data_IF_011331979467
#
_entry.id   IF_011331979467
#
_cell.length_a   1.000
_cell.length_b   1.000
_cell.length_c   1.000
_cell.angle_alpha   90.00
_cell.angle_beta   90.00
_cell.angle_gamma   90.00
#
_symmetry.space_group_name_H-M   'P 1'
#
loop_
_entity.id
_entity.type
_entity.pdbx_description
1 polymer ?
#
# COMPACT_ATOMS: atom_id res chain seq x y z
N UNK A 1 46.32 32.88 65.71
CA UNK A 1 47.32 31.46 66.38
C UNK A 1 46.62 31.19 67.37
N UNK A 2 46.53 29.66 67.25
CA UNK A 2 45.37 29.23 68.33
C UNK A 2 44.23 28.79 68.54
N UNK A 3 42.90 28.11 67.85
CA UNK A 3 42.85 26.81 68.20
C UNK A 3 42.24 26.52 69.21
N UNK A 4 40.51 26.70 68.98
CA UNK A 4 39.44 25.46 69.35
C UNK A 4 39.41 25.38 71.01
N UNK A 5 38.00 25.00 71.81
CA UNK A 5 37.67 24.61 72.36
C UNK A 5 36.13 24.27 71.83
N UNK A 6 36.24 22.96 71.77
CA UNK A 6 34.88 21.82 71.90
C UNK A 6 33.82 22.24 73.12
N UNK A 7 32.31 21.71 72.54
CA UNK A 7 31.58 21.39 72.79
C UNK A 7 29.82 20.58 72.55
N UNK A 8 29.81 19.84 73.18
CA UNK A 8 28.95 18.74 72.88
C UNK A 8 27.55 19.52 73.00
N UNK A 9 26.61 18.45 72.27
CA UNK A 9 25.28 18.27 72.38
C UNK A 9 24.11 18.69 72.94
N UNK A 10 23.04 19.64 72.34
CA UNK A 10 21.32 19.13 72.34
C UNK A 10 20.64 18.93 71.58
N UNK A 11 20.59 17.70 71.42
CA UNK A 11 19.11 17.38 70.50
C UNK A 11 17.68 18.05 70.82
N UNK A 12 17.35 18.64 69.28
CA UNK A 12 15.74 18.64 69.48
C UNK A 12 15.45 17.72 68.81
N UNK A 13 14.32 16.91 69.16
CA UNK A 13 13.72 16.08 68.51
C UNK A 13 12.21 16.83 67.33
N UNK A 14 12.66 17.41 66.40
CA UNK A 14 11.29 17.82 65.72
C UNK A 14 10.78 16.84 64.68
N UNK A 15 9.41 16.42 65.29
CA UNK A 15 8.36 15.67 64.63
C UNK A 15 8.36 16.06 63.17
N UNK A 16 9.09 14.95 62.38
CA UNK A 16 8.79 15.34 60.46
C UNK A 16 7.16 14.85 60.47
N UNK A 17 6.57 15.62 60.28
CA UNK A 17 5.36 14.77 59.77
C UNK A 17 5.43 13.88 58.35
N UNK A 18 5.11 13.05 57.80
CA UNK A 18 5.50 12.23 56.09
C UNK A 18 4.69 13.36 55.34
N UNK A 19 5.45 14.47 54.27
CA UNK A 19 4.34 14.72 53.17
C UNK A 19 4.09 13.98 52.13
N UNK A 20 3.45 13.08 51.89
CA UNK A 20 2.92 12.06 51.76
C UNK A 20 2.53 13.06 49.72
N UNK A 21 3.89 12.78 49.20
CA UNK A 21 4.08 12.94 47.75
C UNK A 21 3.38 11.94 46.56
N UNK A 22 1.74 12.34 46.83
CA UNK A 22 0.60 11.81 45.77
C UNK A 22 1.96 11.88 44.77
N UNK A 23 2.57 11.11 43.62
CA UNK A 23 2.79 11.34 42.68
C UNK A 23 1.67 10.92 41.79
N UNK A 24 0.83 11.86 41.55
CA UNK A 24 -0.22 11.86 40.24
C UNK A 24 0.47 11.02 39.12
N UNK A 25 0.33 10.15 38.67
CA UNK A 25 0.90 9.28 37.62
C UNK A 25 0.13 9.37 36.51
N UNK A 26 -0.44 10.99 36.21
CA UNK A 26 -0.50 11.62 34.44
C UNK A 26 0.09 10.73 34.09
N UNK A 27 -0.10 9.44 33.48
CA UNK A 27 0.40 9.04 31.69
C UNK A 27 -0.19 9.89 30.94
N UNK A 28 0.52 10.80 30.25
CA UNK A 28 0.41 11.78 29.04
C UNK A 28 -0.81 11.12 28.48
N UNK A 29 -1.92 10.78 28.11
CA UNK A 29 -2.72 10.72 26.69
C UNK A 29 -2.45 11.35 25.47
N UNK A 30 -1.65 11.09 24.34
CA UNK A 30 -1.33 11.86 23.61
C UNK A 30 -2.58 12.06 23.01
N UNK A 31 -3.30 13.06 22.82
CA UNK A 31 -3.91 13.96 22.09
C UNK A 31 -4.16 13.08 20.93
N UNK A 32 -5.34 13.12 20.15
CA UNK A 32 -6.05 12.59 19.30
C UNK A 32 -5.82 12.95 18.13
N UNK A 33 -4.86 13.24 17.38
CA UNK A 33 -4.89 14.17 16.42
C UNK A 33 -5.74 14.25 15.03
N UNK A 34 -5.92 15.39 14.62
CA UNK A 34 -6.56 15.63 14.49
C UNK A 34 -6.53 15.74 12.53
N UNK A 35 -7.29 15.38 12.00
CA UNK A 35 -7.07 15.03 10.34
C UNK A 35 -6.93 16.23 9.79
N UNK A 36 -6.18 16.34 8.87
CA UNK A 36 -5.90 17.88 8.05
C UNK A 36 -6.51 17.49 6.99
N UNK A 37 -7.33 18.14 6.14
CA UNK A 37 -7.98 18.09 4.58
C UNK A 37 -6.81 17.94 3.48
N UNK A 38 -6.85 17.50 2.47
CA UNK A 38 -5.78 17.62 1.32
C UNK A 38 -6.35 18.89 0.84
N UNK A 39 -5.25 19.95 0.57
CA UNK A 39 -5.21 21.09 0.07
C UNK A 39 -5.66 21.54 -1.39
N UNK A 40 -6.02 21.80 -2.14
CA UNK A 40 -6.26 21.98 -4.00
C UNK A 40 -4.78 22.68 -4.04
N UNK A 41 -4.26 22.12 -5.10
CA UNK A 41 -2.73 22.43 -5.77
C UNK A 41 -3.47 22.65 -7.31
N UNK A 42 -2.20 23.72 -8.14
CA UNK A 42 -2.91 23.98 -9.67
C UNK A 42 -1.77 23.01 -10.07
N UNK A 43 -1.12 22.47 -9.34
CA UNK A 43 0.18 21.21 -9.76
C UNK A 43 -0.54 19.88 -9.26
N UNK A 44 -1.03 19.48 -8.90
CA UNK A 44 -2.35 18.17 -8.03
C UNK A 44 -1.36 17.15 -9.22
N UNK A 45 -1.02 17.13 -10.49
CA UNK A 45 -1.08 16.29 -11.66
C UNK A 45 0.36 15.85 -11.68
N UNK A 46 1.75 16.53 -10.54
CA UNK A 46 2.91 16.52 -10.39
C UNK A 46 3.18 15.92 -8.79
N UNK A 47 1.95 15.77 -8.75
CA UNK A 47 1.89 15.09 -6.65
C UNK A 47 2.61 13.78 -6.65
N UNK A 48 3.44 13.15 -6.09
CA UNK A 48 3.39 10.85 -6.60
C UNK A 48 2.10 10.87 -6.50
N UNK A 49 1.80 9.83 -7.37
CA UNK A 49 0.76 8.71 -7.28
C UNK A 49 1.53 7.27 -6.92
N UNK A 50 0.90 6.75 -6.26
CA UNK A 50 0.86 5.15 -5.66
C UNK A 50 -0.05 4.30 -5.92
N UNK A 51 -1.04 5.07 -5.78
CA UNK A 51 -2.21 3.64 -6.72
C UNK A 51 -2.89 3.75 -7.54
N UNK A 52 -3.81 3.41 -8.52
CA UNK A 52 -4.90 4.06 -9.19
C UNK A 52 -5.72 2.83 -9.68
N UNK A 53 -6.88 3.25 -9.78
CA UNK A 53 -7.88 2.07 -10.12
C UNK A 53 -9.03 2.69 -11.28
N UNK A 54 -9.48 1.70 -11.88
CA UNK A 54 -11.23 2.16 -12.88
C UNK A 54 -12.08 2.18 -12.06
N UNK A 55 -13.27 2.96 -11.75
CA UNK A 55 -14.36 3.16 -11.34
C UNK A 55 -15.37 3.39 -12.17
N UNK A 56 -15.98 2.07 -12.98
CA UNK A 56 -16.55 2.11 -14.21
C UNK A 56 -15.31 2.86 -15.24
N UNK A 57 -15.99 3.83 -15.96
CA UNK A 57 -15.41 4.52 -16.85
C UNK A 57 -14.04 5.78 -16.42
N UNK A 58 -14.49 6.30 -15.12
CA UNK A 58 -13.59 6.79 -14.54
C UNK A 58 -12.68 6.18 -14.22
N UNK A 59 -11.53 6.82 -14.36
CA UNK A 59 -9.72 6.74 -13.50
C UNK A 59 -9.70 7.40 -12.22
N UNK A 60 -9.05 7.10 -11.08
CA UNK A 60 -9.04 7.35 -9.81
C UNK A 60 -7.63 7.01 -9.56
N UNK A 61 -7.03 7.81 -9.17
CA UNK A 61 -5.67 7.65 -8.51
C UNK A 61 -5.27 8.21 -7.30
N UNK A 62 -4.37 7.97 -6.43
CA UNK A 62 -4.19 8.34 -4.93
C UNK A 62 -2.54 7.91 -5.01
N UNK A 63 -2.36 9.13 -4.00
CA UNK A 63 -0.88 9.49 -3.76
C UNK A 63 -0.38 10.45 -2.71
N UNK A 64 0.42 11.13 -2.52
CA UNK A 64 1.43 12.12 -1.37
C UNK A 64 0.27 13.24 -1.37
N UNK A 65 0.23 13.31 -0.05
CA UNK A 65 -0.71 14.77 0.43
C UNK A 65 -1.88 14.92 0.55
N UNK A 66 -2.63 13.73 0.62
CA UNK A 66 -3.84 12.86 0.12
C UNK A 66 -4.25 13.30 -1.29
N UNK A 67 -3.61 13.76 -2.06
CA UNK A 67 -3.99 13.93 -3.48
C UNK A 67 -4.62 12.81 -3.92
N UNK A 68 -5.93 13.05 -4.42
CA UNK A 68 -6.84 12.18 -5.50
C UNK A 68 -7.14 12.94 -6.83
N UNK A 69 -6.63 12.45 -7.97
CA UNK A 69 -7.08 12.87 -9.06
C UNK A 69 -8.02 11.82 -10.12
N UNK A 70 -8.85 12.70 -10.73
CA UNK A 70 -10.09 12.07 -11.42
C UNK A 70 -9.76 12.03 -13.39
N UNK A 71 -9.92 11.48 -13.89
CA UNK A 71 -9.70 11.16 -15.62
C UNK A 71 -11.29 10.66 -15.44
N UNK A 72 -11.56 11.82 -16.64
CA UNK A 72 -13.06 11.16 -17.11
C UNK A 72 -13.11 10.78 -18.60
N UNK A 73 -11.82 10.86 -18.92
CA UNK A 73 -11.51 11.12 -20.61
C UNK A 73 -10.00 10.17 -20.60
N UNK A 74 -10.11 8.81 -20.23
CA UNK A 74 -9.18 7.75 -20.06
C UNK A 74 -7.84 8.12 -19.88
N UNK A 75 -7.80 9.19 -19.21
CA UNK A 75 -6.51 9.73 -18.88
C UNK A 75 -5.83 10.88 -19.54
N UNK A 76 -6.38 11.33 -20.74
CA UNK A 76 -6.09 12.35 -20.92
C UNK A 76 -5.66 13.57 -20.50
N UNK A 77 -6.67 14.25 -19.47
CA UNK A 77 -6.68 15.27 -18.85
C UNK A 77 -7.50 14.79 -17.11
N UNK A 78 -6.92 15.33 -16.29
CA UNK A 78 -6.96 15.11 -14.68
C UNK A 78 -7.59 16.34 -13.88
N UNK A 79 -8.60 16.26 -12.82
CA UNK A 79 -8.97 16.80 -12.42
C UNK A 79 -8.50 16.42 -10.83
N UNK A 80 -8.52 17.84 -9.46
CA UNK A 80 -8.30 16.81 -8.07
C UNK A 80 -9.32 16.80 -7.42
N UNK A 81 -9.72 15.59 -6.64
CA UNK A 81 -11.02 15.62 -6.29
C UNK A 81 -11.67 16.44 -5.53
N UNK A 82 -12.93 16.98 -5.07
CA UNK A 82 -13.40 17.93 -4.70
C UNK A 82 -13.18 18.30 -3.03
N UNK A 83 -12.92 17.31 -2.19
CA UNK A 83 -12.79 17.29 -0.70
C UNK A 83 -12.13 15.66 -0.26
N UNK A 84 -10.94 15.78 -0.29
CA UNK A 84 -10.27 14.88 0.55
C UNK A 84 -10.23 15.07 2.38
N UNK A 85 -10.56 14.24 3.13
CA UNK A 85 -10.27 15.18 4.36
C UNK A 85 -9.17 14.64 5.34
N UNK A 86 -8.01 13.98 4.67
CA UNK A 86 -6.68 13.97 5.28
C UNK A 86 -5.53 13.94 3.92
N UNK A 87 -4.75 14.70 5.01
CA UNK A 87 -3.53 14.90 3.63
C UNK A 87 -2.56 14.15 4.27
N UNK A 88 -2.46 12.62 4.58
CA UNK A 88 -2.09 11.55 4.59
C UNK A 88 -2.04 11.03 3.02
N UNK A 89 -0.35 10.45 3.29
CA UNK A 89 -0.03 9.80 2.29
C UNK A 89 -1.13 8.80 1.74
N UNK A 90 -1.83 8.31 0.43
CA UNK A 90 -2.65 7.20 0.20
C UNK A 90 -2.09 6.46 -0.42
N UNK A 91 -2.00 4.91 -0.04
CA UNK A 91 -0.66 3.83 -1.12
C UNK A 91 -1.89 3.56 -1.72
N UNK A 92 -2.89 3.08 -1.82
CA UNK A 92 -3.94 2.58 -2.44
C UNK A 92 -5.02 2.65 -2.87
N UNK A 93 -6.27 2.22 -3.74
CA UNK A 93 -7.29 2.32 -3.87
C UNK A 93 -8.19 1.11 -4.66
N UNK A 94 -9.45 1.26 -4.28
CA UNK A 94 -10.34 0.22 -5.01
C UNK A 94 -11.50 -0.03 -5.08
N UNK A 95 -12.39 0.16 -6.35
CA UNK A 95 -13.51 0.43 -6.42
C UNK A 95 -14.52 -1.04 -7.17
N UNK A 96 -15.19 -0.87 -6.26
CA UNK A 96 -16.62 -1.88 -6.33
C UNK A 96 -17.79 -1.34 -7.21
N UNK A 97 -17.79 -0.85 -8.62
CA UNK A 97 -18.37 -0.05 -8.99
C UNK A 97 -17.72 1.24 -9.62
N UNK A 98 -18.77 2.10 -10.13
CA UNK A 98 -18.61 2.99 -10.73
C UNK A 98 -18.74 4.29 -9.67
N UNK A 99 -19.11 4.05 -8.54
CA UNK A 99 -19.12 5.25 -7.31
C UNK A 99 -18.61 4.88 -6.36
N UNK A 100 -18.54 3.47 -6.37
CA UNK A 100 -18.42 3.08 -4.72
C UNK A 100 -17.01 2.60 -4.49
N UNK A 101 -16.26 3.51 -3.55
CA UNK A 101 -14.65 2.95 -3.42
C UNK A 101 -14.18 3.31 -2.39
N UNK A 102 -12.96 2.27 -2.11
CA UNK A 102 -12.14 2.94 -0.80
C UNK A 102 -10.52 3.08 -1.23
N UNK A 103 -9.97 4.14 -0.28
CA UNK A 103 -8.74 4.54 -0.63
C UNK A 103 -7.83 3.79 0.79
N UNK A 104 -6.75 3.32 0.91
CA UNK A 104 -6.03 3.40 2.32
C UNK A 104 -4.92 3.99 2.54
N UNK A 105 -4.21 4.21 3.31
CA UNK A 105 -2.95 4.52 3.78
C UNK A 105 -2.50 4.60 4.56
N UNK A 106 -1.53 5.79 5.08
CA UNK A 106 -0.72 5.87 6.48
C UNK A 106 -1.65 6.17 7.26
N UNK A 107 -1.30 6.40 8.68
CA UNK A 107 -2.12 6.51 9.89
C UNK A 107 -3.16 5.48 9.66
N UNK A 108 -3.20 4.03 9.64
CA UNK A 108 -4.17 3.34 9.02
C UNK A 108 -5.21 4.03 8.75
N UNK A 109 -5.31 4.98 7.52
CA UNK A 109 -6.35 5.54 7.08
C UNK A 109 -7.42 4.68 6.34
N UNK A 110 -8.82 4.94 6.56
CA UNK A 110 -9.42 3.96 5.28
C UNK A 110 -10.28 5.05 5.40
N UNK A 111 -10.30 5.38 3.42
CA UNK A 111 -11.61 6.24 3.20
C UNK A 111 -12.26 5.95 2.06
N UNK A 112 -13.57 6.17 2.39
CA UNK A 112 -14.99 5.45 1.23
C UNK A 112 -15.31 6.65 0.46
N UNK A 113 -15.59 6.30 -0.51
CA UNK A 113 -16.61 7.37 -1.32
C UNK A 113 -17.80 6.54 -1.90
N UNK A 114 -18.97 7.88 -2.48
CA UNK A 114 -19.89 6.97 -3.74
C UNK A 114 -20.47 7.41 -4.24
N UNK A 115 -19.53 8.39 -5.03
CA UNK A 115 -19.63 9.56 -5.56
C UNK A 115 -18.53 9.72 -6.89
N UNK A 116 -17.65 8.20 -6.93
CA UNK A 116 -16.94 8.21 -7.88
C UNK A 116 -15.27 9.22 -7.60
N UNK A 117 -15.04 8.62 -6.47
CA UNK A 117 -14.24 9.59 -5.71
C UNK A 117 -14.29 11.15 -5.55
N UNK A 118 -15.05 11.90 -6.17
CA UNK A 118 -15.50 13.59 -6.14
C UNK A 118 -14.94 14.02 -4.08
N UNK A 119 -15.69 13.14 -3.26
CA UNK A 119 -15.64 13.26 -2.04
C UNK A 119 -15.36 12.02 -1.43
N UNK A 120 -14.60 12.26 -0.48
CA UNK A 120 -14.05 11.08 0.30
C UNK A 120 -14.70 11.39 2.35
N UNK A 121 -14.72 9.84 2.59
CA UNK A 121 -15.22 10.27 4.16
C UNK A 121 -14.10 9.29 4.82
N UNK A 122 -13.97 9.58 6.13
CA UNK A 122 -13.17 8.73 6.90
C UNK A 122 -13.81 7.69 7.61
N UNK A 123 -13.68 6.12 7.24
CA UNK A 123 -14.35 4.78 8.16
C UNK A 123 -13.35 4.46 9.21
N UNK A 124 -11.88 4.76 9.15
CA UNK A 124 -11.14 4.57 10.04
C UNK A 124 -9.82 5.69 10.34
N UNK A 125 -8.97 5.64 11.39
CA UNK A 125 -7.68 6.77 11.62
C UNK A 125 -7.43 5.90 12.69
N UNK A 126 -6.00 5.44 12.32
CA UNK A 126 -4.61 4.88 13.72
C UNK A 126 -4.30 5.51 13.87
N UNK A 127 -4.77 7.18 14.59
CA UNK A 127 -3.84 8.16 15.20
C UNK A 127 -2.60 8.16 16.22
N UNK A 128 -3.19 6.95 17.11
CA UNK A 128 -2.58 6.54 18.22
C UNK A 128 -2.01 5.79 18.05
N UNK A 129 -1.40 4.85 16.95
CA UNK A 129 -0.82 3.71 16.45
C UNK A 129 -0.28 3.62 14.98
N UNK A 130 0.54 4.22 14.43
CA UNK A 130 1.00 4.55 13.19
C UNK A 130 1.27 2.64 12.39
N UNK A 131 0.61 2.24 12.43
CA UNK A 131 -0.08 1.07 11.73
C UNK A 131 -0.43 1.28 10.26
N UNK A 132 0.41 1.81 9.03
CA UNK A 132 -0.03 1.95 8.01
C UNK A 132 -0.61 0.89 7.13
N UNK A 133 -1.69 1.32 6.10
CA UNK A 133 -2.25 0.29 5.27
C UNK A 133 -1.53 0.56 3.88
N UNK A 134 -1.09 -0.62 3.64
CA UNK A 134 -0.17 -0.61 2.35
C UNK A 134 -1.12 -1.20 0.92
N UNK A 135 -2.31 -1.90 1.55
CA UNK A 135 -3.07 -2.21 -0.07
C UNK A 135 -4.87 -2.27 0.48
N UNK A 136 -5.78 -2.43 -0.61
CA UNK A 136 -6.85 -2.39 0.41
C UNK A 136 -7.37 -3.31 -1.37
N UNK A 137 -8.77 -3.85 -1.04
CA UNK A 137 -9.26 -4.63 -2.40
C UNK A 137 -10.96 -4.53 -2.07
N UNK A 138 -11.48 -4.19 -2.06
CA UNK A 138 -13.13 -4.51 -2.63
C UNK A 138 -13.67 -5.81 -3.24
N UNK A 139 -14.17 -6.74 -3.15
CA UNK A 139 -14.98 -7.93 -3.89
C UNK A 139 -16.04 -7.49 -4.19
N UNK A 140 -16.82 -6.90 -3.82
CA UNK A 140 -18.68 -5.91 -4.12
C UNK A 140 -18.71 -4.54 -2.84
N UNK A 141 -19.46 -4.37 -3.09
CA UNK A 141 -19.67 -2.97 -2.01
C UNK A 141 -20.25 -3.49 -0.67
N UNK A 142 -19.77 -4.36 0.12
CA UNK A 142 -20.03 -4.97 1.10
C UNK A 142 -18.51 -5.55 1.65
N UNK A 143 -17.86 -6.36 0.80
CA UNK A 143 -16.91 -7.45 1.55
C UNK A 143 -15.87 -6.82 0.69
N UNK A 144 -14.76 -6.10 1.58
CA UNK A 144 -13.41 -5.94 1.47
C UNK A 144 -12.18 -6.04 2.83
N UNK A 145 -11.04 -5.98 2.33
CA UNK A 145 -9.81 -6.51 2.91
C UNK A 145 -8.91 -5.38 2.71
N UNK A 146 -8.30 -4.34 3.59
CA UNK A 146 -7.07 -4.07 4.06
C UNK A 146 -5.77 -4.77 4.51
N UNK A 147 -4.48 -4.41 3.88
CA UNK A 147 -3.26 -5.20 4.36
C UNK A 147 -2.40 -4.01 4.46
N UNK A 148 -1.76 -4.45 5.67
CA UNK A 148 0.09 -3.29 5.69
C UNK A 148 0.69 -3.78 6.95
N UNK A 149 1.47 -3.27 7.96
CA UNK A 149 2.38 -3.02 8.82
C UNK A 149 2.65 -4.31 9.52
N UNK A 150 2.95 -4.81 10.18
CA UNK A 150 3.08 -6.10 10.67
C UNK A 150 1.86 -7.31 10.98
N UNK A 151 2.00 -8.00 9.61
CA UNK A 151 0.79 -8.87 9.27
C UNK A 151 -0.49 -8.19 9.91
N UNK A 152 -1.00 -7.16 9.46
CA UNK A 152 -2.23 -6.38 9.87
C UNK A 152 -3.26 -6.88 8.70
N UNK A 153 -4.04 -7.13 8.94
CA UNK A 153 -5.04 -7.84 8.02
C UNK A 153 -6.82 -7.03 8.64
N UNK A 154 -7.21 -6.17 7.75
CA UNK A 154 -8.63 -5.84 8.17
C UNK A 154 -9.99 -6.09 7.31
N UNK A 155 -10.61 -6.55 7.50
CA UNK A 155 -11.46 -7.62 6.99
C UNK A 155 -13.23 -6.59 7.43
N UNK A 156 -13.69 -6.33 6.23
CA UNK A 156 -15.36 -5.69 6.46
C UNK A 156 -16.16 -6.66 5.50
N UNK A 157 -17.30 -7.04 5.89
CA UNK A 157 -18.67 -7.30 5.47
C UNK A 157 -19.80 -6.48 5.52
N UNK A 158 -19.55 -4.83 5.80
CA UNK A 158 -20.69 -4.33 5.79
C UNK A 158 -20.48 -2.88 5.18
N UNK A 159 -19.26 -2.91 4.30
CA UNK A 159 -19.06 -1.64 3.08
C UNK A 159 -18.02 -1.14 4.17
N UNK A 160 -17.38 -1.43 4.97
CA UNK A 160 -16.69 -0.60 5.89
C UNK A 160 -17.35 0.24 6.89
N UNK A 161 -18.28 -0.10 7.33
CA UNK A 161 -18.93 0.45 8.54
C UNK A 161 -18.26 -0.21 9.58
N UNK A 162 -18.24 -1.34 9.58
CA UNK A 162 -17.07 -2.34 10.89
C UNK A 162 -15.77 -2.47 10.29
N UNK A 163 -14.35 -2.68 10.31
CA UNK A 163 -13.81 -3.30 10.64
C UNK A 163 -12.42 -4.53 11.44
N UNK A 164 -12.70 -5.70 11.31
CA UNK A 164 -12.14 -6.68 12.44
C UNK A 164 -11.13 -6.41 11.49
N UNK A 165 -9.96 -7.02 12.75
CA UNK A 165 -8.37 -7.43 12.40
C UNK A 165 -8.80 -8.62 12.60
N UNK A 166 -8.13 -9.70 11.79
CA UNK A 166 -7.73 -10.88 11.67
C UNK A 166 -6.41 -11.07 11.77
N UNK A 167 -6.45 -11.98 12.79
CA UNK A 167 -4.81 -12.75 13.28
C UNK A 167 -4.51 -13.24 12.51
N UNK A 168 -3.34 -13.39 11.43
CA UNK A 168 -2.70 -14.55 10.49
C UNK A 168 -1.38 -15.01 11.90
N UNK A 169 -1.84 -16.21 11.44
CA UNK A 169 -0.52 -17.10 12.18
C UNK A 169 0.66 -16.68 11.89
N UNK A 170 1.75 -16.62 12.51
CA UNK A 170 3.28 -16.56 12.07
C UNK A 170 3.31 -17.84 11.16
N UNK A 171 4.13 -17.54 10.15
CA UNK A 171 5.18 -18.20 9.54
C UNK A 171 5.83 -19.36 10.19
N UNK A 172 5.40 -20.51 10.15
CA UNK A 172 6.80 -22.09 11.24
C UNK A 172 7.73 -21.10 10.90
N UNK A 173 8.52 -21.35 11.83
CA UNK A 173 9.68 -21.36 12.15
C UNK A 173 10.38 -19.55 11.88
N UNK A 174 9.10 -18.90 12.08
CA UNK A 174 9.62 -17.13 12.18
C UNK A 174 9.15 -16.48 13.32
N UNK A 175 10.04 -15.38 13.96
CA UNK A 175 10.16 -15.26 15.48
C UNK A 175 9.03 -13.68 15.39
N UNK A 176 9.19 -13.55 13.87
CA UNK A 176 8.72 -11.88 13.71
C UNK A 176 7.22 -12.25 12.98
N UNK A 177 6.23 -10.92 12.34
CA UNK A 177 5.17 -10.91 11.42
C UNK A 177 6.15 -10.08 10.20
N UNK A 178 5.33 -10.55 9.06
CA UNK A 178 5.76 -9.95 7.98
C UNK A 178 4.55 -8.27 7.44
N UNK A 179 5.66 -7.71 6.72
CA UNK A 179 4.95 -6.42 6.01
C UNK A 179 3.97 -7.37 4.97
N UNK A 180 2.96 -6.90 5.20
CA UNK A 180 2.01 -6.97 3.81
C UNK A 180 1.46 -6.00 2.61
N UNK A 181 2.14 -6.02 1.77
CA UNK A 181 2.75 -5.09 0.59
C UNK A 181 1.74 -4.55 -0.62
N UNK A 182 0.91 -5.93 -0.87
CA UNK A 182 0.32 -5.50 -2.02
C UNK A 182 -0.71 -6.94 -2.07
N UNK A 183 -2.33 -6.55 -3.09
CA UNK A 183 -3.49 -7.18 -2.82
C UNK A 183 -3.62 -7.77 -4.21
N UNK A 184 -4.24 -8.84 -4.49
CA UNK A 184 -4.64 -8.58 -5.90
C UNK A 184 -5.53 -10.04 -5.56
N UNK A 185 -6.52 -10.05 -6.36
CA UNK A 185 -7.95 -11.46 -6.43
C UNK A 185 -7.40 -12.19 -7.62
N UNK A 186 -8.15 -13.25 -6.65
CA UNK A 186 -8.36 -14.39 -7.96
C UNK A 186 -9.79 -14.31 -8.96
N UNK A 187 -10.28 -13.45 -9.04
CA UNK A 187 -11.82 -13.60 -9.15
C UNK A 187 -12.94 -14.40 -8.73
N UNK A 188 -13.19 -15.22 -7.96
CA UNK A 188 -13.53 -16.05 -7.29
C UNK A 188 -14.26 -16.17 -5.71
N UNK A 189 -13.15 -14.72 -4.82
CA UNK A 189 -13.42 -14.55 -3.32
C UNK A 189 -12.50 -14.66 -2.96
N UNK A 190 -11.26 -15.46 -3.99
CA UNK A 190 -9.79 -15.41 -3.49
C UNK A 190 -9.43 -14.49 -3.24
N UNK A 191 -8.33 -14.20 -2.48
CA UNK A 191 -7.31 -13.03 -2.85
C UNK A 191 -5.63 -13.23 -2.20
N UNK A 192 -4.78 -12.83 -2.99
CA UNK A 192 -3.29 -13.03 -2.87
C UNK A 192 -2.95 -11.80 -1.88
N UNK A 193 -2.03 -11.80 -0.87
CA UNK A 193 -0.73 -10.80 -0.65
C UNK A 193 0.47 -11.08 -0.40
N UNK A 194 0.78 -10.19 -1.25
CA UNK A 194 2.49 -10.44 -1.28
C UNK A 194 2.86 -9.36 0.08
N UNK A 195 4.05 -10.23 0.15
CA UNK A 195 4.78 -10.01 1.84
C UNK A 195 6.40 -10.07 1.05
N UNK A 196 6.61 -9.67 2.75
CA UNK A 196 8.36 -9.74 2.55
C UNK A 196 8.74 -11.03 2.76
N UNK A 197 10.29 -10.68 2.73
CA UNK A 197 10.81 -12.18 2.29
C UNK A 197 10.17 -13.69 1.66
N UNK A 198 10.06 -13.10 0.74
CA UNK A 198 9.52 -13.68 -0.75
C UNK A 198 8.28 -14.72 -0.25
N UNK A 199 7.45 -14.08 0.73
CA UNK A 199 6.41 -14.66 0.72
C UNK A 199 5.23 -14.33 -0.37
N UNK A 200 4.35 -15.34 -0.29
CA UNK A 200 2.98 -14.92 -0.94
C UNK A 200 1.76 -15.60 0.21
N UNK A 201 0.81 -14.91 0.56
CA UNK A 201 -0.16 -15.08 1.59
C UNK A 201 -1.16 -15.23 0.23
N UNK A 202 -2.59 -16.68 0.80
CA UNK A 202 -3.05 -16.93 -0.52
C UNK A 202 -4.41 -17.08 1.20
N UNK A 203 -5.90 -16.56 0.71
CA UNK A 203 -7.48 -16.53 1.32
C UNK A 203 -8.20 -16.99 0.11
N UNK A 204 -8.96 -18.03 0.76
CA UNK A 204 -9.83 -18.29 0.07
C UNK A 204 -11.41 -18.06 0.74
N UNK A 205 -11.43 -16.89 1.48
CA UNK A 205 -12.29 -16.79 2.17
C UNK A 205 -12.74 -15.34 2.84
N UNK A 206 -12.36 -14.70 1.69
CA UNK A 206 -12.37 -13.20 1.44
C UNK A 206 -11.44 -12.28 2.88
N UNK A 207 -10.04 -13.11 2.70
CA UNK A 207 -9.52 -12.44 3.86
C UNK A 207 -9.37 -12.69 5.02
N UNK A 208 -10.16 -13.79 5.88
CA UNK A 208 -10.69 -13.92 6.92
C UNK A 208 -9.50 -15.20 7.46
N UNK A 209 -9.09 -16.12 6.76
CA UNK A 209 -7.66 -16.76 7.00
C UNK A 209 -6.66 -16.38 6.08
N UNK A 210 -5.68 -17.65 5.79
CA UNK A 210 -4.32 -17.28 5.18
C UNK A 210 -3.35 -18.29 5.37
N UNK A 211 -3.05 -18.91 4.11
CA UNK A 211 -1.86 -19.85 3.67
C UNK A 211 -0.87 -18.70 3.10
N UNK A 212 0.65 -19.51 3.94
CA UNK A 212 1.96 -18.95 3.04
C UNK A 212 2.14 -19.65 2.16
N UNK A 213 2.17 -19.14 1.19
CA UNK A 213 3.06 -19.91 -0.29
C UNK A 213 4.62 -18.96 -0.32
N UNK A 214 5.31 -20.26 -0.22
CA UNK A 214 7.02 -20.14 -0.09
C UNK A 214 7.19 -19.36 -2.09
N UNK A 215 7.98 -18.67 -2.35
CA UNK A 215 8.48 -18.37 -3.57
C UNK A 215 9.83 -18.53 -3.20
N UNK A 216 10.55 -18.80 -2.72
CA UNK A 216 11.96 -19.50 -2.67
C UNK A 216 12.61 -18.12 -3.09
N UNK A 217 12.24 -17.10 -2.62
CA UNK A 217 13.15 -15.61 -2.89
C UNK A 217 13.30 -14.69 -1.73
N UNK A 218 14.21 -14.22 -1.06
CA UNK A 218 14.74 -13.96 0.36
C UNK A 218 14.53 -12.33 0.15
N UNK A 219 14.23 -12.17 -0.93
CA UNK A 219 13.88 -10.65 -0.60
C UNK A 219 12.07 -9.92 -0.71
N UNK A 220 11.56 -8.61 -0.75
CA UNK A 220 10.58 -8.35 -0.52
C UNK A 220 9.86 -8.55 -1.91
N UNK A 221 8.34 -8.67 -1.76
CA UNK A 221 7.57 -8.91 -2.86
C UNK A 221 6.62 -8.16 -2.71
N UNK A 222 6.27 -6.97 -3.38
CA UNK A 222 5.65 -5.58 -3.35
C UNK A 222 4.43 -5.63 -4.35
N UNK A 223 4.19 -6.37 -4.99
CA UNK A 223 2.95 -6.44 -6.32
C UNK A 223 2.65 -7.59 -6.87
N UNK A 224 1.32 -7.94 -7.26
CA UNK A 224 1.06 -9.22 -8.11
C UNK A 224 0.19 -9.16 -8.66
N UNK A 225 -0.37 -9.84 -9.82
CA UNK A 225 -1.30 -10.02 -10.83
C UNK A 225 -1.98 -11.47 -11.21
N UNK A 226 -2.89 -11.26 -10.82
CA UNK A 226 -3.56 -13.03 -11.79
C UNK A 226 -4.01 -12.41 -13.30
N UNK A 227 -3.58 -13.27 -13.95
CA UNK A 227 -3.65 -13.60 -15.41
C UNK A 227 -4.94 -14.54 -15.39
N UNK A 228 -5.40 -14.73 -17.15
CA UNK A 228 -6.31 -15.50 -17.65
C UNK A 228 -5.32 -17.21 -17.46
N UNK A 229 -6.30 -18.05 -16.96
CA UNK A 229 -5.91 -19.29 -16.93
C UNK A 229 -5.19 -19.95 -14.95
N UNK A 230 -5.25 -18.59 -14.06
CA UNK A 230 -4.83 -19.00 -12.84
C UNK A 230 -3.51 -18.49 -13.06
N UNK A 231 -2.47 -17.71 -13.68
CA UNK A 231 -1.28 -17.81 -14.02
C UNK A 231 -1.37 -16.63 -12.43
N UNK A 232 -0.35 -16.79 -11.71
CA UNK A 232 0.05 -15.81 -11.16
C UNK A 232 1.18 -15.37 -11.61
N UNK A 233 1.43 -13.90 -11.68
CA UNK A 233 2.84 -13.03 -11.52
C UNK A 233 2.54 -12.34 -10.23
N UNK A 234 4.01 -12.28 -9.17
CA UNK A 234 4.92 -11.98 -8.67
C UNK A 234 5.73 -10.73 -8.61
N UNK A 235 5.54 -9.74 -8.43
CA UNK A 235 7.04 -8.72 -8.66
C UNK A 235 7.95 -7.74 -7.04
N UNK A 236 8.97 -7.30 -7.14
CA UNK A 236 9.41 -7.21 -6.18
C UNK A 236 10.85 -6.07 -5.95
N UNK A 237 11.48 -6.05 -4.81
CA UNK A 237 12.71 -5.57 -5.22
C UNK A 237 13.80 -6.53 -5.91
N UNK A 238 15.10 -5.70 -5.99
CA UNK A 238 16.08 -5.98 -7.12
C UNK A 238 15.91 -7.15 -8.51
N UNK A 239 14.56 -6.10 -9.25
CA UNK A 239 13.99 -6.42 -10.75
C UNK A 239 13.73 -8.20 -10.49
N UNK A 240 12.93 -8.58 -9.57
CA UNK A 240 12.60 -9.96 -9.19
C UNK A 240 10.80 -10.11 -9.69
N UNK A 241 10.54 -10.88 -10.64
CA UNK A 241 9.55 -11.26 -11.33
C UNK A 241 9.34 -12.51 -11.14
N UNK A 242 8.55 -13.36 -10.93
CA UNK A 242 8.70 -14.52 -10.03
C UNK A 242 6.99 -15.16 -10.89
N UNK A 243 6.63 -16.35 -11.32
CA UNK A 243 5.64 -16.85 -12.66
C UNK A 243 5.20 -18.20 -11.44
N UNK A 244 4.21 -18.61 -11.35
CA UNK A 244 3.36 -19.88 -11.19
C UNK A 244 2.35 -19.77 -12.11
N UNK A 245 1.71 -21.26 -12.17
CA UNK A 245 0.51 -21.62 -12.80
C UNK A 245 -0.01 -22.82 -12.46
N UNK A 246 0.52 -22.84 -10.84
CA UNK A 246 -0.24 -23.99 -9.85
C UNK A 246 -1.44 -23.42 -8.87
N UNK A 247 -1.39 -22.08 -8.46
CA UNK A 247 -1.91 -21.31 -7.57
C UNK A 247 -0.72 -21.00 -6.78
N UNK A 248 0.30 -21.06 -7.45
CA UNK A 248 1.46 -20.64 -5.93
C UNK A 248 2.32 -21.35 -5.21
N UNK A 249 1.88 -22.82 -5.72
CA UNK A 249 2.68 -24.03 -5.41
C UNK A 249 3.65 -24.01 -5.54
N UNK A 250 4.29 -23.70 -6.62
CA UNK A 250 5.34 -23.41 -7.60
C UNK A 250 5.89 -22.30 -8.11
N UNK A 251 7.12 -21.77 -8.05
CA UNK A 251 7.53 -20.55 -8.66
C UNK A 251 8.77 -20.62 -9.81
N UNK A 252 8.31 -20.04 -10.75
CA UNK A 252 9.80 -19.83 -12.07
C UNK A 252 10.19 -18.35 -12.39
N UNK A 253 11.17 -18.21 -11.70
CA UNK A 253 11.48 -16.46 -11.78
C UNK A 253 12.05 -16.21 -13.35
N UNK A 254 11.37 -14.97 -13.65
CA UNK A 254 11.22 -14.84 -14.84
C UNK A 254 12.41 -14.20 -15.32
N UNK A 255 13.48 -14.20 -16.26
CA UNK A 255 14.61 -13.05 -16.35
C UNK A 255 14.46 -12.16 -17.14
N UNK A 256 14.51 -10.97 -16.19
CA UNK A 256 14.50 -9.67 -16.71
C UNK A 256 16.03 -8.99 -16.58
N UNK A 257 16.37 -7.94 -17.48
CA UNK A 257 17.77 -6.77 -17.25
C UNK A 257 17.42 -6.48 -16.05
N UNK A 258 16.46 -5.54 -15.67
CA UNK A 258 16.10 -4.90 -14.70
C UNK A 258 16.97 -5.32 -13.55
N UNK A 259 17.45 -4.40 -13.00
CA UNK A 259 18.51 -4.44 -11.52
C UNK A 259 17.12 -3.57 -10.50
N UNK A 260 16.44 -2.33 -10.95
CA UNK A 260 15.56 -1.47 -9.88
C UNK A 260 14.27 -2.82 -9.45
N UNK A 261 13.39 -2.08 -8.41
CA UNK A 261 12.46 -2.88 -8.12
C UNK A 261 11.57 -2.87 -8.86
N UNK A 262 10.45 -3.99 -9.09
CA UNK A 262 9.32 -4.33 -9.72
C UNK A 262 8.05 -3.18 -8.33
N UNK A 263 7.16 -1.67 -8.82
CA UNK A 263 6.42 -1.53 -8.23
C UNK A 263 4.97 -2.12 -8.34
N UNK A 264 4.56 -2.26 -9.97
CA UNK A 264 3.43 -2.86 -10.04
C UNK A 264 3.21 -3.71 -11.46
N UNK A 265 2.00 -4.29 -11.42
CA UNK A 265 2.20 -5.15 -12.75
C UNK A 265 0.68 -5.25 -12.93
N UNK A 266 0.17 -5.04 -13.87
CA UNK A 266 -0.91 -4.64 -14.46
C UNK A 266 -1.05 -5.95 -15.20
N UNK A 267 -2.17 -6.20 -16.11
CA UNK A 267 -2.67 -7.36 -16.81
C UNK A 267 -4.02 -7.46 -17.13
N UNK A 268 -4.08 -7.82 -18.41
CA UNK A 268 -5.71 -7.66 -19.41
C UNK A 268 -5.16 -8.86 -20.84
N UNK A 269 -6.02 -9.60 -20.67
CA UNK A 269 -6.98 -10.05 -21.68
C UNK A 269 -5.30 -11.13 -22.11
N UNK A 270 -4.28 -11.50 -21.52
CA UNK A 270 -3.29 -12.34 -21.54
C UNK A 270 -1.66 -10.84 -22.01
N UNK A 271 -2.20 -9.75 -21.91
CA UNK A 271 -1.32 -8.65 -22.11
C UNK A 271 -0.61 -8.04 -20.56
N UNK A 272 0.44 -8.04 -20.41
CA UNK A 272 1.05 -7.74 -18.98
C UNK A 272 2.16 -6.84 -19.60
N UNK A 273 1.65 -5.26 -18.60
CA UNK A 273 2.50 -4.33 -18.33
C UNK A 273 3.72 -4.37 -16.62
N UNK A 274 4.98 -4.60 -16.68
CA UNK A 274 5.62 -4.68 -15.47
C UNK A 274 6.30 -3.35 -15.47
N UNK A 275 5.56 -2.54 -14.42
CA UNK A 275 6.42 -1.62 -14.02
C UNK A 275 7.48 -1.44 -12.80
N UNK A 276 8.58 -0.68 -13.22
CA UNK A 276 9.00 -0.46 -11.75
C UNK A 276 10.09 1.05 -11.33
N UNK A 277 11.11 0.94 -10.22
CA UNK A 277 11.84 2.48 -10.09
C UNK A 277 12.67 2.42 -11.73
N UNK A 278 13.46 3.52 -11.51
CA UNK A 278 13.87 3.95 -12.77
C UNK A 278 13.29 4.24 -13.72
N UNK A 279 12.34 4.05 -13.94
CA UNK A 279 11.10 4.29 -15.23
C UNK A 279 11.42 2.86 -16.15
N UNK A 280 11.72 1.91 -15.11
CA UNK A 280 11.77 0.61 -15.74
C UNK A 280 10.03 0.77 -16.39
N UNK A 281 10.19 -0.11 -17.63
CA UNK A 281 8.76 -0.93 -17.91
C UNK A 281 9.06 -2.07 -19.09
N UNK A 282 8.18 -3.10 -18.63
CA UNK A 282 8.30 -4.76 -19.31
C UNK A 282 6.97 -4.89 -19.80
N UNK A 283 6.79 -5.47 -21.12
CA UNK A 283 5.77 -5.49 -21.55
C UNK A 283 5.25 -7.11 -22.14
N UNK A 284 4.62 -8.32 -21.95
CA UNK A 284 4.72 -9.31 -22.22
C UNK A 284 3.30 -9.24 -23.09
N UNK A 285 3.25 -10.49 -24.37
CA UNK A 285 1.67 -10.85 -25.01
C UNK A 285 1.62 -12.09 -25.20
N UNK A 286 1.86 -12.63 -24.31
CA UNK A 286 2.29 -14.10 -24.23
C UNK A 286 1.92 -14.81 -22.76
N UNK A 287 0.91 -14.36 -21.87
CA UNK A 287 1.11 -14.33 -20.74
C UNK A 287 1.80 -14.04 -19.45
N UNK A 288 2.87 -13.46 -19.79
CA UNK A 288 3.96 -13.14 -18.77
C UNK A 288 5.13 -14.19 -18.89
N UNK A 289 5.21 -14.93 -20.24
CA UNK A 289 5.90 -15.57 -20.04
C UNK A 289 7.66 -14.91 -20.62
N UNK A 290 7.39 -14.23 -21.59
CA UNK A 290 8.79 -13.44 -21.93
C UNK A 290 7.89 -11.76 -22.24
N UNK A 291 9.28 -10.88 -21.87
CA UNK A 291 8.95 -9.44 -22.23
C UNK A 291 10.10 -8.41 -22.77
N UNK A 292 9.66 -7.90 -23.25
CA UNK A 292 10.09 -6.54 -23.89
C UNK A 292 10.57 -5.53 -22.97
N UNK A 293 11.52 -5.37 -23.07
CA UNK A 293 11.91 -4.32 -21.85
C UNK A 293 12.37 -3.01 -22.42
N UNK A 294 12.24 -1.50 -21.32
CA UNK A 294 12.50 -0.56 -22.09
C UNK A 294 12.31 0.28 -20.51
N UNK A 295 13.12 1.35 -20.44
CA UNK A 295 13.92 2.48 -19.78
C UNK A 295 12.80 3.49 -20.60
N UNK A 296 12.20 4.15 -19.52
CA UNK A 296 11.35 6.12 -19.92
C UNK A 296 12.86 7.16 -19.67
N UNK A 297 12.43 7.90 -20.68
CA UNK A 297 13.77 9.00 -21.13
C UNK A 297 12.97 9.45 -19.72
N UNK A 298 14.37 10.23 -18.83
CA UNK A 298 14.22 10.96 -17.37
C UNK A 298 13.97 10.36 -16.34
N UNK A 299 13.60 8.96 -16.66
CA UNK A 299 14.24 8.08 -15.57
C UNK A 299 13.39 7.59 -13.96
N UNK A 300 12.00 8.71 -14.14
CA UNK A 300 11.14 8.76 -13.02
C UNK A 300 10.41 7.46 -12.55
N UNK A 301 10.59 7.30 -11.51
CA UNK A 301 10.00 6.40 -10.74
C UNK A 301 8.76 5.64 -10.90
N UNK A 302 8.50 4.61 -11.75
CA UNK A 302 7.15 4.32 -12.30
C UNK A 302 6.67 3.54 -10.77
N UNK A 303 4.96 4.08 -10.59
CA UNK A 303 4.76 3.64 -9.34
C UNK A 303 3.46 2.49 -9.68
N UNK A 304 2.73 2.66 -10.67
CA UNK A 304 1.27 2.55 -10.94
C UNK A 304 1.05 2.33 -12.75
N UNK A 305 0.80 1.22 -13.23
CA UNK A 305 0.12 1.09 -14.22
C UNK A 305 -1.02 0.77 -14.43
N UNK A 306 -2.07 0.92 -15.52
CA UNK A 306 -3.30 0.51 -15.64
C UNK A 306 -3.49 0.31 -17.22
N UNK A 307 -4.32 -0.91 -17.33
CA UNK A 307 -4.40 -0.98 -18.98
C UNK A 307 -6.15 0.04 -19.65
N UNK A 308 -5.90 0.55 -20.20
CA UNK A 308 -6.52 1.68 -21.24
C UNK A 308 -7.28 1.08 -22.29
N UNK A 309 -6.78 0.11 -22.90
CA UNK A 309 -7.29 -0.72 -23.94
C UNK A 309 -6.38 -1.33 -24.64
N UNK A 310 -6.48 -2.28 -25.49
CA UNK A 310 -5.90 -3.56 -26.35
C UNK A 310 -4.60 -3.04 -26.56
N UNK A 311 -2.95 -3.82 -25.51
CA UNK A 311 -2.07 -2.94 -25.77
C UNK A 311 -1.49 -1.88 -25.52
N UNK A 312 -2.31 -0.84 -24.47
CA UNK A 312 -2.57 0.48 -24.35
C UNK A 312 -2.70 0.69 -22.37
N UNK A 313 -1.35 1.03 -22.22
CA UNK A 313 -1.59 1.42 -20.60
C UNK A 313 -0.89 3.15 -20.77
N UNK A 314 -1.81 3.18 -19.26
CA UNK A 314 -1.56 4.49 -18.74
C UNK A 314 -0.32 4.17 -17.52
N UNK A 315 0.71 5.19 -17.26
CA UNK A 315 1.13 4.65 -15.68
C UNK A 315 1.55 5.86 -14.79
N UNK A 316 1.96 5.79 -13.83
CA UNK A 316 2.02 6.77 -12.73
C UNK A 316 3.51 6.39 -12.14
N UNK A 317 3.67 8.13 -11.22
CA UNK A 317 5.20 7.91 -11.05
C UNK A 317 5.27 9.01 -9.85
N UNK A 318 6.31 8.56 -9.27
CA UNK A 318 6.51 9.66 -7.89
C UNK A 318 6.65 11.04 -8.27
N UNK A 319 7.03 11.57 -9.72
CA UNK A 319 6.49 12.81 -10.17
C UNK A 319 4.90 13.32 -10.70
N UNK A 320 3.74 12.13 -10.29
CA UNK A 320 2.75 12.46 -10.55
C UNK A 320 2.38 11.72 -12.23
N UNK A 321 1.50 12.34 -12.88
CA UNK A 321 0.54 11.42 -14.04
C UNK A 321 1.99 11.34 -15.43
N UNK A 322 2.01 9.98 -15.93
CA UNK A 322 2.64 9.98 -17.00
C UNK A 322 2.48 10.67 -18.47
N UNK A 323 2.64 11.61 -18.29
CA UNK A 323 1.74 12.24 -20.11
C UNK A 323 2.86 12.35 -21.61
N UNK A 324 3.91 11.85 -21.28
CA UNK A 324 4.97 11.42 -22.27
C UNK A 324 4.83 10.23 -23.08
N UNK A 325 5.63 10.54 -24.53
CA UNK A 325 5.32 9.58 -25.82
C UNK A 325 6.28 8.34 -24.86
N UNK A 326 6.17 7.34 -25.88
CA UNK A 326 6.54 5.82 -25.43
C UNK A 326 8.16 5.98 -25.17
N UNK A 327 8.35 4.98 -24.06
CA UNK A 327 9.62 4.54 -23.94
C UNK A 327 10.95 4.14 -25.25
N UNK A 328 12.13 4.16 -25.28
CA UNK A 328 12.70 4.73 -26.07
C UNK A 328 13.51 2.81 -26.23
N UNK A 329 13.30 1.79 -27.45
CA UNK A 329 13.74 0.54 -26.69
C UNK A 329 15.32 0.23 -26.14
N UNK A 330 15.62 -0.23 -25.38
CA UNK A 330 17.02 -0.78 -25.16
C UNK A 330 17.44 -1.12 -26.18
N UNK A 331 19.06 -0.64 -26.89
CA UNK A 331 19.81 -1.07 -27.70
C UNK A 331 20.32 -2.18 -27.52
N UNK A 332 20.25 -3.39 -28.27
CA UNK A 332 21.05 -4.64 -28.45
C UNK A 332 22.46 -4.12 -28.26
N UNK A 333 23.27 -4.63 -27.18
CA UNK A 333 24.84 -4.84 -27.30
C UNK A 333 24.62 -5.88 -26.81
#
# INVERSE_FOLDING_TARGET
MKILHSRILRAFVIAAAPVLAVVANAASQSEKLVPIPAAKSPIATQSPVLGAAWAGDRLVSVGANGVVLLSDDGGASFHQAQQVPVSSVLTSVSFAGPRTGWAVGHWGVILATTDGGETWRIQRLSTEEDRPLFAVHFFDPQRGVAVGLWSLVLVTQDGGATWTEQRVNPKAGTKSDFNLLGLFPDGKGGIYATAEKGQVLHSVDYGRTWEYLDTGYNGSLWCGAMLDGGVLLVGGQRGTLMRSEDGGRSWTRIPLKAASSITSIAARNGDVMVVGLDGFAAQSHDGGRTFTESIRAGGAPLTAALPTGPGKWLMFSQRGVVQDPAAKPQNQN
#
